data_IF_435878332432
#
_entry.id   IF_435878332432
#
_cell.length_a   1.000
_cell.length_b   1.000
_cell.length_c   1.000
_cell.angle_alpha   90.00
_cell.angle_beta   90.00
_cell.angle_gamma   90.00
#
_symmetry.space_group_name_H-M   'P 1'
#
loop_
_entity.id
_entity.type
_entity.pdbx_description
1 polymer ?
#
# COMPACT_ATOMS: atom_id res chain seq x y z
N UNK A 1 18.54 2.75 -21.13
CA UNK A 1 18.01 4.05 -22.01
C UNK A 1 18.53 5.27 -20.88
N UNK A 2 18.13 5.51 -19.60
CA UNK A 2 18.66 6.41 -18.56
C UNK A 2 20.19 6.36 -18.28
N UNK A 3 20.69 5.19 -18.60
CA UNK A 3 22.12 5.02 -18.37
C UNK A 3 22.35 5.51 -19.82
N UNK A 4 22.27 6.06 -20.99
CA UNK A 4 23.06 6.39 -21.76
C UNK A 4 23.01 8.11 -21.76
N UNK A 5 22.55 8.76 -20.93
CA UNK A 5 22.23 10.07 -20.81
C UNK A 5 22.79 10.57 -19.65
N UNK A 6 23.23 11.99 -19.59
CA UNK A 6 24.23 12.62 -18.71
C UNK A 6 23.25 13.79 -18.32
N UNK A 7 23.02 14.73 -17.23
CA UNK A 7 22.38 15.84 -16.86
C UNK A 7 23.27 17.13 -17.31
N UNK A 8 22.82 17.41 -18.38
CA UNK A 8 23.45 19.13 -19.04
C UNK A 8 23.16 19.79 -17.87
N UNK A 9 24.09 20.01 -17.11
CA UNK A 9 23.79 21.23 -16.05
C UNK A 9 23.73 22.89 -16.91
N UNK A 10 23.19 23.75 -16.84
CA UNK A 10 22.98 24.98 -16.90
C UNK A 10 24.28 26.30 -16.24
N UNK A 11 24.72 27.30 -17.07
CA UNK A 11 25.45 28.20 -16.62
C UNK A 11 25.42 28.68 -15.11
N UNK A 12 24.48 28.14 -14.19
CA UNK A 12 23.74 28.70 -13.05
C UNK A 12 24.80 28.19 -12.17
N UNK A 13 25.38 27.33 -12.25
CA UNK A 13 26.13 26.84 -11.19
C UNK A 13 25.64 25.68 -10.27
N UNK A 14 26.56 24.92 -8.99
CA UNK A 14 25.71 24.37 -8.10
C UNK A 14 25.22 25.25 -7.03
N UNK A 15 24.23 25.19 -6.68
CA UNK A 15 23.62 25.52 -5.08
C UNK A 15 23.87 25.12 -3.73
N UNK A 16 24.01 25.98 -3.26
CA UNK A 16 23.94 24.86 -1.18
C UNK A 16 22.69 24.27 -1.21
N UNK A 17 23.39 23.42 -0.42
CA UNK A 17 22.11 22.02 -0.15
C UNK A 17 21.04 22.50 0.66
N UNK A 18 20.79 23.47 1.33
CA UNK A 18 20.41 23.88 2.29
C UNK A 18 19.28 24.98 1.60
N UNK A 19 19.65 25.29 0.33
CA UNK A 19 18.35 26.00 -0.67
C UNK A 19 17.60 24.86 -0.92
N UNK A 20 18.30 23.56 -1.46
CA UNK A 20 17.36 22.24 -1.81
C UNK A 20 15.89 22.23 -0.83
N UNK A 21 14.56 22.37 -1.37
CA UNK A 21 13.69 21.57 -1.04
C UNK A 21 14.14 20.36 0.22
N UNK A 22 13.70 20.39 1.17
CA UNK A 22 13.63 19.24 2.41
C UNK A 22 13.22 18.03 1.77
N UNK A 23 13.65 17.09 2.49
CA UNK A 23 13.96 15.72 2.19
C UNK A 23 12.35 15.34 2.67
N UNK A 24 12.12 15.81 3.76
CA UNK A 24 10.75 15.40 3.99
C UNK A 24 9.48 15.75 3.50
N UNK A 25 9.54 17.24 2.41
CA UNK A 25 9.00 17.69 1.59
C UNK A 25 8.84 16.40 0.36
N UNK A 26 10.16 16.08 0.05
CA UNK A 26 10.24 15.74 -0.97
C UNK A 26 9.54 14.03 -0.95
N UNK A 27 9.77 13.49 -0.69
CA UNK A 27 9.51 11.85 0.28
C UNK A 27 7.40 12.10 -0.02
N UNK A 28 6.76 13.34 0.31
CA UNK A 28 5.76 13.20 -0.32
C UNK A 28 4.86 13.45 -1.72
N UNK A 29 5.93 13.19 -2.74
CA UNK A 29 6.15 13.19 -3.94
C UNK A 29 6.37 11.48 -4.30
N UNK A 30 6.66 10.76 -3.15
CA UNK A 30 6.72 9.08 -3.73
C UNK A 30 5.87 8.52 -3.39
N UNK A 31 5.71 7.07 -3.64
CA UNK A 31 4.39 5.91 -3.52
C UNK A 31 4.81 4.97 -3.79
N UNK A 32 4.50 3.98 -3.10
CA UNK A 32 5.38 2.62 -3.22
C UNK A 32 4.04 1.85 -4.00
N UNK A 33 5.27 1.46 -4.91
CA UNK A 33 4.59 0.33 -6.24
C UNK A 33 3.43 -0.65 -5.77
N UNK A 34 2.29 -0.75 -6.70
CA UNK A 34 1.28 -1.37 -6.29
C UNK A 34 1.40 -2.93 -6.22
N UNK A 35 1.26 -3.94 -4.93
CA UNK A 35 2.00 -4.94 -4.80
C UNK A 35 0.89 -5.49 -4.08
N UNK A 36 0.01 -6.53 -4.42
CA UNK A 36 -1.20 -7.39 -4.16
C UNK A 36 -0.90 -7.94 -2.97
N UNK A 37 -1.84 -7.74 -1.80
CA UNK A 37 -1.71 -8.65 -0.53
C UNK A 37 -2.24 -10.02 -1.18
N UNK A 38 -1.16 -11.50 -0.77
CA UNK A 38 -1.12 -12.52 -1.47
C UNK A 38 -0.04 -12.66 -1.83
N UNK A 39 0.44 -11.87 -3.21
CA UNK A 39 1.55 -11.36 -3.14
C UNK A 39 2.66 -11.48 -2.87
N UNK A 40 2.94 -10.55 -1.39
CA UNK A 40 3.30 -10.32 -0.48
C UNK A 40 3.02 -10.63 0.60
N UNK A 41 2.96 -10.41 2.00
CA UNK A 41 2.77 -11.21 3.36
C UNK A 41 2.05 -9.77 3.58
N UNK A 42 1.07 -10.14 4.72
CA UNK A 42 0.14 -9.09 5.30
C UNK A 42 1.28 -8.01 6.16
N UNK A 43 2.09 -8.57 6.33
CA UNK A 43 3.40 -7.38 7.54
C UNK A 43 3.55 -6.66 6.06
N UNK A 44 4.47 -7.36 5.03
CA UNK A 44 4.65 -6.38 4.31
C UNK A 44 3.94 -5.12 3.75
N UNK A 45 2.56 -5.47 3.41
CA UNK A 45 1.78 -4.47 2.88
C UNK A 45 1.64 -3.66 3.89
N UNK A 46 1.17 -4.61 5.46
CA UNK A 46 0.66 -3.26 6.22
C UNK A 46 2.16 -1.96 6.50
N UNK A 47 3.43 -3.11 6.96
CA UNK A 47 4.38 -1.72 6.47
C UNK A 47 4.59 -0.80 6.28
N UNK A 48 4.45 -1.21 4.81
CA UNK A 48 5.07 -0.45 3.52
C UNK A 48 3.56 0.67 3.52
N UNK A 49 2.27 0.35 4.40
CA UNK A 49 1.44 1.30 4.51
C UNK A 49 1.42 2.61 5.52
N UNK A 50 2.28 1.99 6.37
CA UNK A 50 2.31 2.31 8.32
C UNK A 50 3.75 3.50 7.22
N UNK A 51 4.59 3.10 7.04
CA UNK A 51 5.61 3.78 6.93
C UNK A 51 5.55 4.70 5.77
N UNK A 52 4.74 4.81 4.13
CA UNK A 52 4.28 5.82 4.06
C UNK A 52 3.47 7.04 4.33
N UNK A 53 2.50 6.35 5.09
CA UNK A 53 1.60 7.26 5.86
C UNK A 53 2.23 8.21 7.12
N UNK A 54 3.07 7.40 7.56
CA UNK A 54 4.60 8.13 8.56
C UNK A 54 5.01 9.59 7.72
N UNK A 55 6.00 9.03 6.50
CA UNK A 55 6.36 10.06 6.47
C UNK A 55 5.65 11.13 5.05
N UNK A 56 4.18 10.77 4.91
CA UNK A 56 3.43 11.80 4.13
C UNK A 56 3.37 11.42 2.46
N UNK A 57 3.93 10.33 2.43
CA UNK A 57 4.14 9.23 1.09
C UNK A 57 2.39 9.09 0.76
N UNK A 58 2.69 7.96 -0.28
CA UNK A 58 1.69 7.37 -0.15
C UNK A 58 1.38 5.69 -0.54
N UNK A 59 1.31 4.32 -0.12
CA UNK A 59 1.17 3.16 -0.47
C UNK A 59 -0.10 3.16 -1.44
N UNK A 60 0.30 1.93 -2.40
CA UNK A 60 -0.62 1.29 -2.64
C UNK A 60 -1.03 -0.23 -2.39
N UNK A 61 -2.56 -0.36 -2.60
CA UNK A 61 -3.12 -1.85 -2.42
C UNK A 61 -2.94 -2.79 -3.15
N UNK A 62 -2.42 -2.98 -4.34
CA UNK A 62 -2.35 -3.22 -5.75
C UNK A 62 -3.88 -4.19 -5.80
N UNK A 63 -3.83 -5.08 -6.68
CA UNK A 63 -4.98 -5.92 -6.99
C UNK A 63 -6.06 -6.66 -5.99
N UNK A 64 -5.28 -7.17 -4.26
CA UNK A 64 -5.86 -7.81 -3.68
C UNK A 64 -7.10 -7.31 -2.56
N UNK A 65 -7.38 -6.35 -2.96
CA UNK A 65 -8.29 -5.53 -1.78
C UNK A 65 -7.45 -5.32 -0.35
N UNK A 66 -8.00 -5.06 0.54
CA UNK A 66 -7.62 -4.25 1.86
C UNK A 66 -8.44 -5.08 2.88
N UNK A 67 -7.55 -5.52 4.05
CA UNK A 67 -8.53 -5.76 5.27
C UNK A 67 -9.42 -4.17 5.43
N UNK A 68 -10.61 -4.20 5.95
CA UNK A 68 -11.36 -3.20 6.68
C UNK A 68 -10.60 -2.65 7.94
N UNK A 69 -10.52 -3.87 8.35
CA UNK A 69 -9.84 -3.32 9.73
C UNK A 69 -8.77 -2.33 9.97
N UNK A 70 -8.27 -2.57 8.28
CA UNK A 70 -6.92 -1.20 8.37
C UNK A 70 -7.61 0.30 8.46
N UNK A 71 -9.06 0.48 7.87
CA UNK A 71 -9.35 1.82 7.41
C UNK A 71 -10.38 2.19 8.19
N UNK A 72 -11.18 1.09 8.81
CA UNK A 72 -12.72 1.46 9.25
C UNK A 72 -12.79 2.27 10.07
N UNK A 73 -11.60 2.17 11.06
CA UNK A 73 -11.72 3.11 12.45
C UNK A 73 -11.28 4.43 12.19
N UNK A 74 -10.24 4.56 11.45
CA UNK A 74 -10.50 6.48 10.87
C UNK A 74 -11.61 7.00 10.15
N UNK A 75 -12.47 5.90 9.29
CA UNK A 75 -13.57 5.74 8.64
C UNK A 75 -14.72 6.40 9.26
N UNK A 76 -15.00 5.83 10.67
CA UNK A 76 -15.84 6.03 11.70
C UNK A 76 -15.06 7.58 12.66
N UNK A 77 -14.06 7.62 12.16
CA UNK A 77 -13.40 9.17 12.65
C UNK A 77 -12.70 8.46 13.91
N UNK A 78 -12.73 7.78 14.73
CA UNK A 78 -11.57 7.36 15.61
C UNK A 78 -10.73 7.66 15.62
N UNK A 79 -9.92 7.48 16.92
CA UNK A 79 -8.47 8.22 17.18
C UNK A 79 -7.63 7.79 16.61
N UNK A 80 -7.59 6.42 15.83
CA UNK A 80 -6.47 5.15 14.74
C UNK A 80 -5.93 4.41 15.71
N UNK A 81 -4.94 3.96 15.52
CA UNK A 81 -4.20 3.44 15.93
C UNK A 81 -3.62 3.72 17.54
N UNK A 82 -3.66 3.38 18.60
CA UNK A 82 -3.62 3.59 20.33
C UNK A 82 -1.89 3.49 20.25
N UNK A 83 -1.50 4.40 21.13
CA UNK A 83 0.13 3.82 21.31
C UNK A 83 0.01 2.43 22.20
N UNK A 84 1.32 1.72 21.81
CA UNK A 84 1.06 0.50 22.22
C UNK A 84 0.19 -0.92 21.58
N UNK A 85 -0.87 -0.58 20.65
CA UNK A 85 -1.00 -1.68 20.04
C UNK A 85 -0.39 -2.10 18.99
N UNK A 86 -0.68 -3.16 18.48
CA UNK A 86 0.47 -4.17 17.39
C UNK A 86 -0.57 -4.30 16.12
N UNK A 87 0.25 -4.94 15.18
CA UNK A 87 -0.28 -5.50 13.64
C UNK A 87 -0.95 -6.22 14.54
N UNK A 88 -0.61 -7.37 14.87
CA UNK A 88 -1.64 -8.57 15.50
C UNK A 88 -3.22 -7.99 16.25
N UNK A 89 -2.96 -7.20 17.35
CA UNK A 89 -4.21 -5.83 17.91
C UNK A 89 -5.19 -5.92 16.74
N UNK A 90 -5.03 -4.99 15.47
CA UNK A 90 -5.65 -4.92 14.51
C UNK A 90 -6.19 -5.88 13.88
N UNK A 91 -4.97 -7.00 13.15
CA UNK A 91 -5.35 -7.62 12.02
C UNK A 91 -5.98 -9.01 12.37
N UNK A 92 -5.67 -9.58 14.01
CA UNK A 92 -5.63 -10.64 14.09
C UNK A 92 -4.57 -11.85 13.97
N UNK A 93 -4.42 -12.38 14.56
CA UNK A 93 -3.36 -13.85 14.29
C UNK A 93 -3.63 -14.91 13.63
N UNK A 94 -4.24 -14.29 12.69
CA UNK A 94 -5.21 -15.33 11.35
C UNK A 94 -4.36 -14.24 10.17
N UNK A 95 -4.11 -13.27 10.35
CA UNK A 95 -3.59 -12.26 8.87
C UNK A 95 -2.10 -12.32 9.64
N UNK A 96 -1.45 -12.11 10.64
CA UNK A 96 -0.80 -11.59 10.97
C UNK A 96 0.63 -12.92 12.09
N UNK A 97 1.75 -13.45 11.20
CA UNK A 97 2.62 -14.30 11.85
C UNK A 97 4.00 -13.64 12.22
N UNK A 98 4.32 -12.14 12.29
CA UNK A 98 5.30 -11.54 13.25
C UNK A 98 4.54 -10.23 13.02
N UNK A 99 4.81 -10.22 14.12
CA UNK A 99 4.18 -8.61 15.51
C UNK A 99 4.75 -7.54 15.06
N UNK A 100 4.33 -6.35 14.70
CA UNK A 100 5.21 -4.98 15.05
C UNK A 100 4.47 -4.40 15.82
N UNK A 101 4.66 -3.74 16.43
CA UNK A 101 4.54 -2.56 17.46
C UNK A 101 3.77 -0.92 16.65
N UNK A 102 2.86 -0.60 16.94
CA UNK A 102 2.53 0.71 16.03
C UNK A 102 2.49 1.84 17.30
N UNK A 103 2.45 2.98 16.90
CA UNK A 103 2.47 4.26 17.39
C UNK A 103 1.05 5.28 17.23
N UNK A 104 0.97 5.79 18.96
CA UNK A 104 -0.60 6.85 18.50
C UNK A 104 -0.86 7.37 17.20
N UNK A 105 -1.65 7.30 16.35
CA UNK A 105 -1.55 8.21 15.48
C UNK A 105 -1.43 7.62 13.73
N UNK A 106 -0.50 6.52 14.39
CA UNK A 106 -0.75 5.01 12.68
C UNK A 106 -1.86 5.29 11.85
N UNK A 107 -1.90 5.25 10.73
CA UNK A 107 -2.90 4.55 9.94
C UNK A 107 -1.98 3.74 8.99
N UNK A 108 -2.64 2.09 8.77
CA UNK A 108 -2.43 0.87 8.23
C UNK A 108 -3.50 1.10 6.88
N UNK A 109 -4.11 2.23 6.62
CA UNK A 109 -4.88 2.60 5.14
C UNK A 109 -3.87 2.56 4.25
N UNK A 110 -3.93 2.01 2.88
CA UNK A 110 -3.15 2.54 2.01
C UNK A 110 -4.11 3.73 0.94
N UNK A 111 -3.18 4.59 0.75
CA UNK A 111 -4.14 6.09 0.62
C UNK A 111 -4.37 5.70 -0.80
N UNK A 112 -4.07 4.88 -1.86
CA UNK A 112 -3.88 4.69 -3.34
C UNK A 112 -4.84 3.19 -3.36
N UNK A 113 -5.94 3.06 -3.74
CA UNK A 113 -6.84 1.82 -4.08
C UNK A 113 -6.63 1.37 -5.45
N UNK A 114 -6.67 0.24 -6.05
CA UNK A 114 -6.24 -0.26 -6.86
C UNK A 114 -7.41 -0.96 -7.80
N UNK A 115 -7.99 -0.55 -8.60
CA UNK A 115 -9.26 -1.43 -9.38
C UNK A 115 -8.73 -2.28 -10.44
N UNK A 116 -8.65 -3.57 -10.48
CA UNK A 116 -7.92 -4.19 -11.58
C UNK A 116 -9.17 -5.59 -12.50
N UNK A 117 -8.62 -5.89 -13.76
CA UNK A 117 -9.69 -6.61 -14.30
C UNK A 117 -10.71 -7.22 -13.23
N UNK A 118 -10.29 -8.48 -12.39
CA UNK A 118 -10.87 -9.27 -11.29
C UNK A 118 -11.81 -8.69 -10.19
N UNK A 119 -11.54 -7.51 -10.31
CA UNK A 119 -12.15 -6.30 -8.84
C UNK A 119 -11.85 -7.04 -7.30
N UNK A 120 -11.21 -7.79 -7.49
CA UNK A 120 -10.91 -8.99 -5.74
C UNK A 120 -10.76 -7.53 -5.14
N UNK A 121 -11.71 -8.13 -3.40
CA UNK A 121 -11.73 -6.73 -2.42
C UNK A 121 -12.56 -5.31 -2.68
N UNK A 122 -12.94 -5.19 -4.11
CA UNK A 122 -13.47 -3.73 -4.43
C UNK A 122 -14.75 -4.00 -4.07
N UNK A 123 -14.72 -2.86 -2.48
CA UNK A 123 -16.18 -2.98 -1.66
C UNK A 123 -16.33 -1.29 -2.27
N UNK A 124 -17.87 -0.81 -1.93
CA UNK A 124 -17.92 0.51 -2.07
C UNK A 124 -16.98 1.08 -0.26
N UNK A 125 -16.83 0.50 0.30
CA UNK A 125 -16.05 0.59 1.79
C UNK A 125 -14.83 1.19 1.13
N UNK A 126 -14.03 0.22 0.23
CA UNK A 126 -12.88 0.08 -0.17
C UNK A 126 -12.66 0.94 -0.85
N UNK A 127 -13.44 1.47 -1.67
CA UNK A 127 -13.58 3.02 -2.65
C UNK A 127 -13.71 4.40 -1.65
N UNK A 128 -14.42 4.18 -0.95
CA UNK A 128 -14.91 5.45 0.13
C UNK A 128 -13.13 5.82 1.32
N UNK A 129 -12.99 4.52 1.09
CA UNK A 129 -11.28 4.68 1.94
C UNK A 129 -10.61 5.13 1.47
N UNK A 130 -10.37 5.46 -0.18
CA UNK A 130 -8.96 6.03 -1.11
C UNK A 130 -9.05 7.30 -0.69
N UNK A 131 -7.75 7.97 -1.11
CA UNK A 131 -7.68 9.21 -1.31
C UNK A 131 -7.15 9.34 -2.99
N UNK A 132 -7.00 8.01 -3.19
CA UNK A 132 -6.79 8.15 -4.43
C UNK A 132 -7.32 6.68 -5.21
N UNK A 133 -8.24 6.55 -6.71
CA UNK A 133 -8.39 5.09 -7.41
C UNK A 133 -7.05 5.24 -8.65
N UNK A 134 -6.39 4.10 -9.16
CA UNK A 134 -5.94 3.65 -9.65
C UNK A 134 -6.52 2.52 -10.62
N UNK A 135 -6.99 2.62 -11.92
CA UNK A 135 -7.48 2.11 -12.70
C UNK A 135 -6.28 1.48 -13.30
N UNK A 136 -5.91 0.05 -13.15
CA UNK A 136 -4.86 -0.66 -13.44
C UNK A 136 -5.27 -1.33 -15.47
N UNK A 137 -4.52 -1.02 -16.19
CA UNK A 137 -4.84 -1.79 -17.36
C UNK A 137 -3.79 -2.67 -17.96
N UNK A 138 -2.85 -2.37 -17.51
CA UNK A 138 -1.64 -3.35 -17.08
C UNK A 138 -0.49 -3.17 -16.14
N UNK A 139 0.14 -3.91 -16.57
CA UNK A 139 1.40 -4.22 -15.58
C UNK A 139 2.93 -4.05 -16.55
N UNK A 140 4.05 -3.72 -16.12
CA UNK A 140 5.68 -3.48 -16.77
C UNK A 140 5.74 -5.48 -17.02
N UNK A 141 5.86 -5.88 -16.29
CA UNK A 141 6.26 -7.32 -16.38
C UNK A 141 5.20 -8.70 -17.18
N UNK A 142 4.02 -7.62 -17.54
CA UNK A 142 2.95 -8.82 -18.51
C UNK A 142 2.06 -8.04 -18.90
N UNK A 143 2.48 -7.15 -19.46
CA UNK A 143 1.25 -6.15 -20.15
C UNK A 143 0.03 -6.50 -20.81
N UNK A 144 -0.03 -7.73 -21.55
CA UNK A 144 -1.32 -8.11 -22.20
C UNK A 144 -2.19 -9.13 -21.36
N UNK A 145 -1.70 -9.71 -19.82
CA UNK A 145 -2.37 -10.30 -19.02
C UNK A 145 -2.69 -9.63 -17.50
N UNK A 146 -3.45 -10.28 -17.08
CA UNK A 146 -4.10 -10.04 -15.56
C UNK A 146 -3.27 -10.67 -14.44
N UNK A 147 -3.76 -9.94 -13.05
CA UNK A 147 -2.71 -10.33 -11.90
C UNK A 147 -2.64 -11.95 -11.73
N UNK A 148 -1.76 -12.85 -11.37
CA UNK A 148 -1.79 -14.02 -11.30
C UNK A 148 -1.58 -13.94 -9.58
N UNK A 149 -1.91 -14.99 -8.85
CA UNK A 149 -1.69 -14.99 -7.49
C UNK A 149 -1.55 -16.86 -7.55
N UNK A 150 -0.49 -17.86 -6.74
CA UNK A 150 -0.72 -19.53 -7.16
C UNK A 150 -1.89 -19.36 -6.00
N UNK A 151 -2.49 -20.43 -6.47
CA UNK A 151 -3.87 -21.05 -5.99
C UNK A 151 -3.55 -21.41 -3.79
N UNK A 152 -2.30 -22.25 -4.20
CA UNK A 152 -1.22 -22.54 -2.70
C UNK A 152 -0.99 -21.12 -1.66
N UNK A 153 -1.33 -19.62 -2.32
CA UNK A 153 -0.79 -18.67 -1.37
C UNK A 153 -2.09 -17.71 -1.36
N UNK A 154 -2.87 -18.37 -1.53
CA UNK A 154 -4.78 -18.33 -1.58
C UNK A 154 -4.86 -18.80 0.08
N UNK A 155 -4.22 -18.25 1.07
CA UNK A 155 -4.98 -18.47 2.46
C UNK A 155 -6.44 -18.54 2.36
N UNK A 156 -7.59 -18.71 3.60
CA UNK A 156 -8.31 -18.70 4.15
C UNK A 156 -8.90 -17.11 4.59
N UNK A 157 -7.51 -16.40 4.69
CA UNK A 157 -7.62 -15.11 5.18
C UNK A 157 -7.28 -14.63 3.31
N UNK A 158 -6.83 -14.64 2.18
CA UNK A 158 -6.77 -14.31 1.31
C UNK A 158 -8.23 -14.57 0.72
N UNK A 159 -8.66 -15.89 0.36
CA UNK A 159 -9.66 -16.14 -0.04
C UNK A 159 -11.09 -15.19 0.56
N UNK A 160 -11.04 -14.72 2.16
CA UNK A 160 -11.95 -14.16 2.32
C UNK A 160 -11.89 -12.36 2.07
N UNK A 161 -10.86 -12.48 1.80
CA UNK A 161 -11.09 -10.47 1.17
C UNK A 161 -11.47 -10.44 -0.20
N UNK A 162 -10.65 -11.76 -0.62
CA UNK A 162 -10.91 -11.32 -2.60
C UNK A 162 -12.49 -12.26 -3.00
N UNK A 163 -13.07 -12.61 -1.55
CA UNK A 163 -14.48 -13.26 -1.59
C UNK A 163 -13.83 -14.33 -3.10
N UNK A 164 -13.34 -15.26 -2.65
CA UNK A 164 -12.72 -16.18 -3.32
C UNK A 164 -12.58 -17.70 -3.00
N UNK A 165 -12.63 -18.44 -3.47
CA UNK A 165 -11.93 -19.88 -2.75
C UNK A 165 -10.53 -20.51 -2.05
N UNK A 166 -10.52 -20.57 -1.37
CA UNK A 166 -9.35 -20.71 -0.70
C UNK A 166 -8.50 -22.10 -1.37
N UNK A 167 -7.48 -21.60 -1.58
CA UNK A 167 -6.66 -23.05 -2.24
C UNK A 167 -6.56 -22.72 -4.06
N UNK A 168 -7.37 -22.08 -4.52
CA UNK A 168 -7.59 -22.08 -5.88
C UNK A 168 -6.91 -20.69 -6.61
#
# INVERSE_FOLDING_TARGET
>A
MRGLLELGCDASGPVPLDEVEPAASIVTRFTTGAMSLGSISTEAHATLALAMNRIGGRSNTGEGGEDPARYRAELRGAPGVRAGDTLLDVLGAEAVVADQPLQAGDSLRSRIKQVASARFGVSAEYLVSADQIQIKMAQGAKPGEGGQLPGAKVSEYIGYLRHAVPGV
#
